data_IF_150959355578
#
_entry.id   IF_150959355578
#
_cell.length_a   1.000
_cell.length_b   1.000
_cell.length_c   1.000
_cell.angle_alpha   90.00
_cell.angle_beta   90.00
_cell.angle_gamma   90.00
#
_symmetry.space_group_name_H-M   'P 1'
#
loop_
_entity.id
_entity.type
_entity.pdbx_description
1 polymer ?
#
# COMPACT_ATOMS: atom_id res chain seq x y z
N UNK A 1 11.69 14.10 -13.60
CA UNK A 1 10.84 14.23 -12.80
C UNK A 1 10.83 14.79 -11.32
N UNK A 2 11.96 14.35 -10.80
CA UNK A 2 12.19 15.49 -9.11
C UNK A 2 12.95 16.39 -9.00
N UNK A 3 13.78 16.23 -10.36
CA UNK A 3 14.42 17.36 -10.78
C UNK A 3 14.09 18.88 -10.89
N UNK A 4 12.83 18.73 -11.39
CA UNK A 4 11.70 19.94 -11.62
C UNK A 4 11.27 20.27 -10.46
N UNK A 5 11.61 19.66 -9.16
CA UNK A 5 11.18 20.37 -8.06
C UNK A 5 12.98 21.07 -7.81
N UNK A 6 13.83 22.13 -7.56
CA UNK A 6 14.50 22.51 -7.44
C UNK A 6 14.98 22.38 -5.88
N UNK A 7 14.51 21.37 -5.09
CA UNK A 7 15.41 20.91 -3.95
C UNK A 7 15.77 20.04 -3.40
N UNK A 8 15.67 18.95 -4.77
CA UNK A 8 16.43 17.48 -4.57
C UNK A 8 17.82 17.43 -4.67
N UNK A 9 18.96 17.21 -3.53
CA UNK A 9 19.81 17.09 -4.34
C UNK A 9 20.61 15.87 -4.89
N UNK A 10 21.56 15.76 -4.84
CA UNK A 10 22.06 14.41 -5.67
C UNK A 10 22.36 13.49 -4.62
N UNK A 11 22.77 13.80 -3.44
CA UNK A 11 22.53 12.78 -2.35
C UNK A 11 21.02 12.37 -2.13
N UNK A 12 19.97 12.84 -2.11
CA UNK A 12 18.41 12.73 -1.78
C UNK A 12 17.83 11.59 -3.05
N UNK A 13 18.35 12.03 -4.38
CA UNK A 13 18.38 11.66 -5.53
C UNK A 13 18.83 9.87 -5.72
N UNK A 14 20.58 10.02 -5.30
CA UNK A 14 20.85 8.40 -5.03
C UNK A 14 19.76 7.61 -3.88
N UNK A 15 19.46 8.33 -2.64
CA UNK A 15 19.23 7.25 -1.75
C UNK A 15 17.48 7.22 -2.35
N UNK A 16 16.98 7.59 -2.95
CA UNK A 16 15.63 7.57 -3.26
C UNK A 16 15.46 6.81 -4.51
N UNK A 17 16.78 6.32 -5.47
CA UNK A 17 17.04 5.36 -6.58
C UNK A 17 16.78 4.37 -5.81
N UNK A 18 17.94 3.77 -4.60
CA UNK A 18 18.35 2.91 -3.78
C UNK A 18 17.08 2.37 -3.52
N UNK A 19 16.56 3.40 -2.43
CA UNK A 19 15.19 3.24 -1.85
C UNK A 19 13.98 2.14 -2.68
N UNK A 20 13.92 2.92 -4.17
CA UNK A 20 12.62 2.62 -4.98
C UNK A 20 13.06 1.17 -5.46
N UNK A 21 14.39 1.27 -6.01
CA UNK A 21 15.26 -0.11 -6.26
C UNK A 21 14.76 -1.64 -5.66
N UNK A 22 15.12 -1.15 -3.88
CA UNK A 22 15.01 -2.27 -2.96
C UNK A 22 13.75 -2.60 -2.71
N UNK A 23 12.64 -1.16 -2.62
CA UNK A 23 11.15 -1.77 -2.52
C UNK A 23 10.29 -1.96 -3.85
N UNK A 24 10.74 -1.98 -5.08
CA UNK A 24 10.13 -2.85 -6.27
C UNK A 24 10.31 -4.49 -6.18
N UNK A 25 11.53 -4.89 -5.75
CA UNK A 25 12.56 -6.02 -5.69
C UNK A 25 11.69 -6.83 -4.90
N UNK A 26 11.46 -5.84 -3.50
CA UNK A 26 10.32 -6.71 -2.09
C UNK A 26 9.24 -6.30 -2.57
N UNK A 27 8.51 -5.92 -3.32
CA UNK A 27 7.18 -6.07 -3.63
C UNK A 27 6.67 -6.77 -4.60
N UNK A 28 7.75 -7.33 -5.99
CA UNK A 28 7.68 -7.93 -6.71
C UNK A 28 7.71 -9.79 -6.29
N UNK A 29 9.30 -9.88 -5.02
CA UNK A 29 8.89 -11.09 -4.53
C UNK A 29 7.51 -11.51 -3.88
N UNK A 30 6.95 -10.62 -2.62
CA UNK A 30 5.82 -11.12 -2.37
C UNK A 30 4.39 -11.39 -3.20
N UNK A 31 4.20 -10.25 -4.09
CA UNK A 31 3.70 -10.30 -5.39
C UNK A 31 3.86 -11.70 -6.21
N UNK A 32 5.07 -12.17 -6.29
CA UNK A 32 4.68 -13.45 -6.83
C UNK A 32 4.12 -14.59 -6.39
N UNK A 33 3.82 -14.60 -4.83
CA UNK A 33 3.34 -15.49 -4.07
C UNK A 33 1.55 -15.00 -4.45
N UNK A 34 1.48 -14.15 -4.43
CA UNK A 34 -0.25 -14.23 -4.55
C UNK A 34 -0.84 -14.88 -6.20
N UNK A 35 -1.73 -15.56 -5.67
CA UNK A 35 -2.43 -16.69 -6.49
C UNK A 35 -3.07 -15.74 -7.50
N UNK A 36 -4.01 -15.42 -6.30
CA UNK A 36 -5.78 -13.99 -6.79
C UNK A 36 -5.23 -13.30 -5.94
N UNK A 37 -5.51 -12.04 -6.90
CA UNK A 37 -5.64 -10.88 -5.79
C UNK A 37 -6.85 -10.75 -5.51
N UNK A 38 -7.46 -10.64 -4.17
CA UNK A 38 -9.04 -10.28 -3.64
C UNK A 38 -8.98 -8.55 -3.19
N UNK A 39 -7.86 -8.27 -2.15
CA UNK A 39 -7.91 -7.53 -1.82
C UNK A 39 -6.64 -6.29 -1.74
N UNK A 40 -6.82 -4.89 -1.76
CA UNK A 40 -5.20 -4.16 -2.05
C UNK A 40 -5.66 -2.81 -0.76
N UNK A 41 -4.88 -3.07 0.05
CA UNK A 41 -4.80 -2.15 0.72
C UNK A 41 -3.54 -0.94 0.10
N UNK A 42 -4.34 0.61 0.21
CA UNK A 42 -3.39 1.85 -0.50
C UNK A 42 -3.07 2.09 0.89
N UNK A 43 -2.10 2.47 0.64
CA UNK A 43 -0.79 2.80 1.36
C UNK A 43 -0.50 4.25 1.01
N UNK A 44 0.08 5.46 1.39
CA UNK A 44 0.78 6.44 0.66
C UNK A 44 1.74 6.02 0.06
N UNK A 45 3.05 5.60 0.69
CA UNK A 45 4.20 5.10 0.01
C UNK A 45 4.88 4.43 0.99
N UNK A 46 6.31 3.98 0.32
CA UNK A 46 6.85 3.27 1.36
C UNK A 46 7.39 3.60 2.05
N UNK A 47 7.81 2.94 3.56
CA UNK A 47 8.37 3.26 4.42
C UNK A 47 9.80 2.35 4.26
N UNK A 48 10.56 3.54 3.89
CA UNK A 48 12.31 2.90 4.08
C UNK A 48 13.11 4.07 4.29
N UNK A 49 14.02 3.58 4.99
CA UNK A 49 14.96 4.93 5.63
C UNK A 49 15.83 4.10 6.43
N UNK A 50 16.62 4.56 7.24
CA UNK A 50 17.35 3.76 8.12
C UNK A 50 17.24 2.11 8.02
N UNK A 51 15.97 2.06 9.02
CA UNK A 51 14.88 1.26 9.32
C UNK A 51 14.30 0.35 9.18
N UNK A 52 14.70 0.22 7.72
CA UNK A 52 14.08 -0.03 6.52
C UNK A 52 12.63 -0.59 6.78
N UNK A 53 11.86 -0.04 7.61
CA UNK A 53 10.57 -0.77 7.98
C UNK A 53 9.74 -1.07 6.98
N UNK A 54 10.38 -1.43 5.43
CA UNK A 54 8.94 -1.04 4.51
C UNK A 54 8.07 -2.25 4.53
N UNK A 55 6.92 -2.57 4.34
CA UNK A 55 5.94 -3.54 4.03
C UNK A 55 6.33 -4.76 4.11
N UNK A 56 6.93 -5.19 2.84
CA UNK A 56 7.14 -6.29 2.50
C UNK A 56 8.78 -6.72 2.87
N UNK A 57 9.58 -5.75 3.68
CA UNK A 57 10.68 -6.45 4.06
C UNK A 57 10.41 -7.34 5.17
N UNK A 58 11.35 -8.53 4.79
CA UNK A 58 11.06 -9.93 5.65
C UNK A 58 11.45 -9.91 7.06
N UNK A 59 12.72 -8.89 6.99
CA UNK A 59 13.72 -8.66 8.18
C UNK A 59 13.17 -7.84 9.27
N UNK A 60 11.83 -7.16 8.84
CA UNK A 60 10.96 -6.42 9.92
C UNK A 60 10.32 -6.95 11.20
N UNK A 61 10.31 -6.12 12.23
CA UNK A 61 9.44 -6.86 13.07
C UNK A 61 7.86 -7.33 12.50
N UNK A 62 7.51 -8.18 12.96
CA UNK A 62 5.99 -8.49 12.53
C UNK A 62 4.68 -7.56 13.16
N UNK A 63 4.99 -6.69 13.77
CA UNK A 63 4.37 -5.30 14.08
C UNK A 63 4.33 -4.30 13.25
N UNK A 64 5.48 -4.02 12.47
CA UNK A 64 6.11 -3.24 11.73
C UNK A 64 5.12 -1.68 11.45
N UNK A 65 4.12 -2.55 10.38
CA UNK A 65 3.12 -1.94 9.63
C UNK A 65 1.34 -2.18 10.28
N UNK A 66 1.56 -3.59 10.14
CA UNK A 66 -0.14 -4.19 10.93
C UNK A 66 0.18 -4.52 12.43
N UNK A 67 -0.47 -3.78 13.20
CA UNK A 67 -0.72 -4.88 14.62
C UNK A 67 -0.84 -5.90 14.30
N UNK A 68 -1.10 -7.21 15.13
CA UNK A 68 -1.09 -8.36 15.48
C UNK A 68 -2.94 -8.53 15.12
N UNK A 69 -3.61 -7.58 15.79
CA UNK A 69 -5.08 -8.01 15.41
C UNK A 69 -5.74 -7.26 14.08
N UNK A 70 -4.74 -6.09 13.17
CA UNK A 70 -4.83 -5.90 12.04
C UNK A 70 -4.82 -7.20 11.00
N UNK A 71 -3.54 -7.96 11.12
CA UNK A 71 -3.46 -9.36 10.79
C UNK A 71 -4.53 -10.17 11.00
N UNK A 72 -5.41 -10.25 11.99
CA UNK A 72 -6.50 -11.23 12.62
C UNK A 72 -8.06 -10.71 12.04
N UNK A 73 -7.85 -9.43 11.56
CA UNK A 73 -9.04 -9.06 10.81
C UNK A 73 -8.92 -9.50 9.33
N UNK A 74 -8.15 -10.05 8.88
CA UNK A 74 -7.70 -10.53 7.11
C UNK A 74 -7.76 -11.94 7.48
N UNK A 75 -7.25 -12.56 8.44
CA UNK A 75 -6.49 -13.59 8.42
C UNK A 75 -7.24 -14.81 9.08
N UNK A 76 -8.42 -14.04 9.76
CA UNK A 76 -9.09 -15.10 10.86
C UNK A 76 -8.24 -14.99 12.56
N UNK A 77 -9.48 -14.97 13.55
CA UNK A 77 -9.05 -15.22 14.77
C UNK A 77 -7.99 -15.97 15.11
N UNK A 78 -6.93 -15.77 16.18
CA UNK A 78 -5.94 -17.06 16.58
C UNK A 78 -5.03 -16.53 15.08
N UNK A 79 -5.28 -16.25 14.38
CA UNK A 79 -3.69 -16.33 13.29
C UNK A 79 -2.67 -15.77 14.31
N UNK A 80 -2.85 -14.76 14.78
CA UNK A 80 -1.56 -14.00 15.44
C UNK A 80 -1.20 -14.76 16.93
N UNK A 81 -1.40 -15.80 16.85
CA UNK A 81 -0.96 -16.55 18.25
C UNK A 81 0.54 -17.53 18.07
N UNK A 82 0.18 -17.67 16.89
CA UNK A 82 1.45 -18.66 16.37
C UNK A 82 2.83 -17.61 15.52
N UNK A 83 2.69 -16.10 16.03
CA UNK A 83 4.20 -15.06 16.09
C UNK A 83 5.03 -16.08 15.09
N UNK A 84 5.20 -16.21 14.20
CA UNK A 84 6.35 -16.90 13.85
C UNK A 84 6.79 -16.05 12.93
N UNK A 85 6.73 -14.87 13.03
CA UNK A 85 7.69 -13.33 12.08
C UNK A 85 7.05 -13.33 11.11
N UNK A 86 7.75 -12.20 10.33
CA UNK A 86 7.08 -11.32 9.69
C UNK A 86 7.05 -11.97 8.23
N UNK A 87 7.56 -13.27 7.46
CA UNK A 87 7.65 -13.90 6.39
C UNK A 87 5.89 -14.81 6.80
N UNK A 88 5.53 -14.81 7.64
CA UNK A 88 5.00 -15.98 7.79
C UNK A 88 3.44 -15.22 7.65
N UNK A 89 3.64 -13.77 8.30
CA UNK A 89 2.52 -13.03 8.05
C UNK A 89 2.37 -12.62 6.56
N UNK A 90 3.44 -12.38 5.48
CA UNK A 90 3.52 -11.94 4.29
C UNK A 90 2.69 -13.34 3.62
N UNK A 91 3.25 -14.16 4.05
CA UNK A 91 3.02 -15.32 3.35
C UNK A 91 1.18 -15.71 3.44
N UNK A 92 0.92 -16.09 4.98
CA UNK A 92 -1.01 -15.64 5.07
C UNK A 92 -1.44 -14.65 4.29
N UNK A 93 -0.92 -13.28 4.18
CA UNK A 93 -1.82 -12.44 3.39
C UNK A 93 -1.81 -12.83 1.67
N UNK A 94 -0.37 -13.06 1.43
CA UNK A 94 -0.67 -13.62 0.12
C UNK A 94 -1.66 -14.52 -0.31
N UNK A 95 -1.86 -16.17 0.46
CA UNK A 95 -2.65 -16.81 0.57
C UNK A 95 -3.89 -16.31 0.46
N UNK A 96 -4.10 -15.29 1.33
CA UNK A 96 -5.86 -14.57 1.03
C UNK A 96 -5.93 -13.80 0.16
N UNK A 97 -5.22 -13.58 -0.76
CA UNK A 97 -5.17 -12.42 -1.58
C UNK A 97 -4.80 -11.05 -1.48
N UNK A 98 -4.59 -11.12 -0.19
CA UNK A 98 -4.54 -9.21 0.41
C UNK A 98 -2.73 -8.76 0.20
N UNK A 99 -2.83 -7.69 -0.29
CA UNK A 99 -1.63 -6.88 -0.98
C UNK A 99 -1.74 -5.73 -0.61
N UNK A 100 -0.84 -5.00 -0.33
CA UNK A 100 -0.60 -3.66 -0.08
C UNK A 100 -0.28 -2.70 -0.97
N UNK A 101 -0.72 -1.41 -1.96
CA UNK A 101 -0.26 -0.82 -2.63
C UNK A 101 0.18 0.79 -2.26
N UNK A 102 1.27 1.11 -2.84
CA UNK A 102 1.75 2.34 -2.09
C UNK A 102 1.42 3.18 -3.21
N UNK A 103 0.58 4.81 -3.01
CA UNK A 103 0.49 5.42 -4.46
C UNK A 103 1.65 6.42 -5.11
N UNK A 104 2.63 6.35 -4.04
CA UNK A 104 3.69 6.94 -4.53
C UNK A 104 5.16 5.86 -4.38
N UNK A 105 5.77 6.14 -5.69
CA UNK A 105 7.19 5.53 -5.48
C UNK A 105 8.38 5.69 -4.34
N UNK A 106 8.10 6.75 -4.46
CA UNK A 106 9.10 7.50 -3.36
C UNK A 106 8.71 7.50 -1.72
N UNK A 107 10.09 7.10 -1.24
CA UNK A 107 10.22 6.78 0.22
C UNK A 107 10.73 8.07 1.20
N UNK A 108 9.92 9.47 1.04
CA UNK A 108 10.07 10.51 0.95
C UNK A 108 10.19 10.40 2.77
N UNK A 109 10.62 10.93 3.46
CA UNK A 109 10.70 10.68 5.12
C UNK A 109 11.92 11.94 5.75
N UNK A 110 11.67 11.77 7.13
CA UNK A 110 12.47 13.40 7.25
C UNK A 110 13.80 12.64 7.88
N UNK A 111 14.32 12.27 7.66
CA UNK A 111 15.47 11.38 7.96
C UNK A 111 16.52 11.20 6.64
N UNK A 112 15.82 10.86 5.70
CA UNK A 112 16.64 10.92 4.61
C UNK A 112 16.71 11.87 3.17
N UNK A 113 15.25 12.20 3.68
CA UNK A 113 14.46 13.25 2.91
C UNK A 113 14.35 14.54 3.38
N UNK A 114 15.50 15.37 4.11
CA UNK A 114 14.58 16.77 4.87
C UNK A 114 14.27 17.76 4.31
N UNK A 115 14.40 17.67 3.53
CA UNK A 115 13.97 19.12 2.84
C UNK A 115 12.21 18.85 2.23
N UNK A 116 12.29 17.47 1.44
CA UNK A 116 11.07 17.34 0.55
C UNK A 116 10.85 15.93 1.51
N UNK A 117 9.54 16.13 2.25
CA UNK A 117 8.72 14.46 2.90
C UNK A 117 7.26 15.32 2.70
N UNK A 118 6.54 14.27 2.56
CA UNK A 118 5.03 13.99 2.21
C UNK A 118 4.34 15.13 3.53
N UNK A 119 4.98 15.19 4.40
CA UNK A 119 4.50 15.88 5.51
C UNK A 119 4.35 17.70 5.56
N UNK A 120 5.55 17.84 4.59
CA UNK A 120 5.80 19.13 4.26
C UNK A 120 5.09 19.60 3.14
N UNK A 121 4.23 18.87 2.06
CA UNK A 121 3.71 18.86 1.24
C UNK A 121 1.69 19.69 1.45
N UNK A 122 1.68 20.37 0.32
CA UNK A 122 0.83 21.31 0.52
C UNK A 122 -0.38 20.11 -0.65
N UNK A 123 -1.62 20.04 0.06
CA UNK A 123 -2.56 19.16 -0.33
C UNK A 123 -2.46 19.28 -2.05
N UNK A 124 -2.42 20.44 -2.94
CA UNK A 124 -2.13 20.77 -3.96
C UNK A 124 -0.72 20.28 -4.75
N UNK A 125 0.41 20.47 -4.32
CA UNK A 125 1.47 19.46 -4.03
C UNK A 125 1.44 18.12 -4.49
N UNK A 126 0.59 17.85 -3.25
CA UNK A 126 0.42 16.04 -3.26
C UNK A 126 -0.29 15.45 -4.32
N UNK A 127 -1.22 16.18 -4.79
CA UNK A 127 -2.20 15.60 -5.85
C UNK A 127 -1.91 15.94 -7.40
N UNK A 128 -0.52 17.12 -7.46
CA UNK A 128 0.20 17.04 -8.44
C UNK A 128 1.10 16.17 -8.43
N UNK A 129 1.84 15.92 -7.90
CA UNK A 129 2.66 14.74 -7.20
C UNK A 129 2.04 13.32 -7.98
N UNK A 130 0.88 12.87 -7.19
CA UNK A 130 0.37 11.59 -7.83
C UNK A 130 0.06 11.92 -9.58
N UNK A 131 -0.39 12.96 -9.89
CA UNK A 131 -1.23 13.36 -11.39
C UNK A 131 -0.03 12.40 -12.65
N UNK A 132 1.45 13.51 -12.01
CA UNK A 132 2.46 12.86 -12.89
C UNK A 132 2.95 11.68 -12.72
N UNK A 133 3.02 10.59 -11.18
CA UNK A 133 3.62 9.65 -11.16
C UNK A 133 2.45 8.40 -11.54
N UNK A 134 1.05 8.84 -11.04
CA UNK A 134 0.11 7.59 -11.90
C UNK A 134 0.51 6.30 -12.57
N UNK A 135 0.65 6.99 -13.90
CA UNK A 135 0.39 6.08 -15.16
C UNK A 135 2.16 5.73 -15.30
N UNK A 136 3.06 6.00 -14.91
CA UNK A 136 4.53 5.53 -14.54
C UNK A 136 4.78 4.25 -13.62
N UNK A 137 4.02 4.06 -12.34
CA UNK A 137 3.76 3.78 -10.90
C UNK A 137 2.72 3.01 -10.50
N UNK A 138 1.25 3.96 -9.99
CA UNK A 138 0.27 3.46 -9.75
C UNK A 138 -0.36 2.35 -10.88
N UNK A 139 -0.41 2.84 -11.47
CA UNK A 139 -1.23 1.95 -13.30
C UNK A 139 -0.51 1.15 -13.62
N UNK A 140 0.77 1.50 -13.52
CA UNK A 140 1.46 0.07 -13.68
C UNK A 140 1.05 -1.29 -12.78
N UNK A 141 1.00 -1.10 -11.75
CA UNK A 141 1.15 -1.84 -10.59
C UNK A 141 -0.23 -2.42 -10.54
N UNK A 142 -1.01 -1.87 -10.28
CA UNK A 142 -2.29 -1.61 -10.76
C UNK A 142 -2.99 -2.75 -11.97
N UNK A 143 -2.63 -2.49 -13.05
CA UNK A 143 -2.82 -3.03 -13.95
C UNK A 143 -2.03 -4.57 -13.81
N UNK A 144 -1.06 -4.97 -13.52
CA UNK A 144 -0.49 -6.21 -13.29
C UNK A 144 -1.48 -7.04 -12.10
N UNK A 145 -1.60 -6.20 -11.12
CA UNK A 145 -2.34 -6.77 -9.70
C UNK A 145 -3.71 -7.08 -10.92
N UNK A 146 -4.41 -6.75 -11.64
CA UNK A 146 -5.59 -6.90 -12.40
C UNK A 146 -5.19 -8.13 -13.17
N UNK A 147 -4.50 -8.97 -13.58
CA UNK A 147 -4.11 -9.68 -14.47
C UNK A 147 -4.64 -11.21 -13.43
N UNK A 148 -4.12 -10.93 -12.02
CA UNK A 148 -4.15 -12.19 -11.24
C UNK A 148 -5.92 -11.64 -10.27
N UNK A 149 -6.63 -11.04 -10.72
CA UNK A 149 -8.29 -10.86 -10.14
C UNK A 149 -8.63 -9.40 -9.99
N UNK A 150 -9.87 -9.71 -10.13
CA UNK A 150 -10.89 -7.92 -9.65
C UNK A 150 -10.72 -7.64 -8.13
N UNK A 151 -9.72 -7.01 -7.42
CA UNK A 151 -9.83 -6.96 -5.97
C UNK A 151 -10.27 -5.74 -5.98
N UNK A 152 -10.74 -5.66 -4.22
CA UNK A 152 -11.35 -4.21 -3.95
C UNK A 152 -10.32 -3.66 -3.44
N UNK A 153 -9.97 -2.09 -3.42
CA UNK A 153 -9.54 -1.47 -3.41
C UNK A 153 -9.61 -0.64 -2.14
N UNK A 154 -9.01 -0.50 -1.43
CA UNK A 154 -9.23 0.35 0.10
C UNK A 154 -8.22 1.51 0.47
N UNK A 155 -8.59 2.20 0.94
CA UNK A 155 -7.98 3.13 1.69
C UNK A 155 -7.65 2.94 3.41
N UNK A 156 -6.17 2.95 3.44
CA UNK A 156 -5.62 2.81 4.66
C UNK A 156 -6.41 4.15 5.60
N UNK A 157 -5.56 5.29 5.32
CA UNK A 157 -6.22 6.38 5.91
C UNK A 157 -6.61 7.45 5.18
N UNK A 158 -7.82 7.77 6.24
CA UNK A 158 -8.59 9.02 5.45
C UNK A 158 -8.36 10.37 5.28
N UNK A 159 -6.65 10.77 5.79
CA UNK A 159 -6.18 12.30 4.99
C UNK A 159 -5.82 11.73 3.79
N UNK A 160 -5.30 10.19 3.40
CA UNK A 160 -4.81 10.09 1.76
C UNK A 160 -6.35 9.86 1.15
N UNK A 161 -7.53 9.15 1.84
CA UNK A 161 -8.37 9.23 0.97
C UNK A 161 -8.90 10.83 0.40
N UNK A 162 -9.15 11.67 1.59
CA UNK A 162 -9.36 12.97 1.24
C UNK A 162 -8.70 13.83 0.29
N UNK A 163 -7.35 13.70 0.42
CA UNK A 163 -6.73 14.59 -0.46
C UNK A 163 -6.53 13.84 -1.98
N UNK A 164 -6.11 12.28 -2.67
CA UNK A 164 -6.24 11.71 -3.45
C UNK A 164 -7.53 10.82 -3.84
N UNK A 165 -8.89 11.03 -3.09
CA UNK A 165 -9.42 9.67 -3.54
C UNK A 165 -10.34 10.02 -4.98
N UNK A 166 -10.48 10.85 -5.43
CA UNK A 166 -11.13 10.99 -6.76
C UNK A 166 -10.49 10.81 -7.99
N UNK A 167 -9.04 11.00 -7.36
CA UNK A 167 -7.85 10.98 -8.35
C UNK A 167 -7.54 9.43 -8.65
N UNK A 168 -7.53 8.69 -7.59
CA UNK A 168 -7.50 7.30 -7.39
C UNK A 168 -8.49 6.86 -8.38
N UNK A 169 -9.94 7.11 -7.67
CA UNK A 169 -11.30 6.67 -8.08
C UNK A 169 -11.09 6.40 -9.92
N UNK A 170 -10.84 7.54 -10.55
CA UNK A 170 -11.11 7.79 -11.97
C UNK A 170 -9.57 6.89 -12.29
N UNK A 171 -8.41 6.94 -11.85
CA UNK A 171 -7.78 5.91 -12.27
C UNK A 171 -8.14 4.32 -12.25
N UNK A 172 -8.55 4.13 -10.96
CA UNK A 172 -9.75 2.75 -11.16
C UNK A 172 -10.67 2.41 -11.97
N UNK A 173 -11.34 3.14 -12.24
CA UNK A 173 -12.53 3.60 -13.00
C UNK A 173 -12.53 3.63 -14.70
N UNK A 174 -10.92 3.68 -15.12
CA UNK A 174 -10.27 3.44 -16.56
C UNK A 174 -9.89 1.68 -16.77
N UNK A 175 -10.18 0.75 -15.75
CA UNK A 175 -10.23 -0.25 -15.94
C UNK A 175 -11.41 -1.15 -15.22
N UNK A 176 -12.28 -0.19 -15.46
CA UNK A 176 -13.92 -0.81 -15.02
C UNK A 176 -14.28 -1.64 -13.37
N UNK A 177 -13.15 -0.53 -12.38
CA UNK A 177 -13.16 -1.03 -11.07
C UNK A 177 -14.01 0.15 -10.45
N UNK A 178 -14.99 -0.48 -9.45
CA UNK A 178 -15.46 0.65 -8.38
C UNK A 178 -14.70 1.28 -7.91
N UNK A 179 -14.88 2.31 -6.90
CA UNK A 179 -14.36 3.33 -5.95
C UNK A 179 -13.92 2.66 -4.70
N UNK A 180 -12.06 2.99 -4.67
CA UNK A 180 -12.07 2.35 -3.54
C UNK A 180 -12.63 3.00 -2.24
N UNK A 181 -12.73 1.71 -1.43
CA UNK A 181 -13.51 1.82 0.02
C UNK A 181 -12.94 2.27 0.87
N UNK A 182 -13.10 2.91 2.22
CA UNK A 182 -12.39 3.75 3.39
C UNK A 182 -12.96 2.84 4.27
N UNK A 183 -11.90 2.46 4.69
CA UNK A 183 -11.26 1.12 6.16
C UNK A 183 -10.47 2.30 7.07
N UNK A 184 -10.63 3.66 7.02
CA UNK A 184 -10.04 4.42 8.17
C UNK A 184 -10.54 4.63 9.05
N UNK A 185 -10.36 4.35 10.53
CA UNK A 185 -10.75 5.00 11.49
C UNK A 185 -11.09 6.23 11.98
N UNK A 186 -12.10 6.84 12.59
CA UNK A 186 -11.91 7.85 12.98
C UNK A 186 -10.83 8.21 13.72
N UNK A 187 -10.08 7.99 14.75
CA UNK A 187 -8.91 8.42 15.15
C UNK A 187 -7.71 6.93 15.28
N UNK A 188 -7.89 6.05 14.08
CA UNK A 188 -6.97 5.37 14.13
C UNK A 188 -6.85 5.22 12.63
N UNK A 189 -5.66 4.78 12.45
CA UNK A 189 -5.04 4.99 10.86
C UNK A 189 -5.93 3.42 10.22
N UNK A 190 -6.56 2.68 10.79
CA UNK A 190 -7.07 1.53 10.23
C UNK A 190 -8.42 1.30 11.35
N UNK A 191 -9.83 1.00 10.50
CA UNK A 191 -10.71 0.47 11.19
C UNK A 191 -10.87 -1.32 11.06
N UNK A 192 -10.70 -1.87 12.13
CA UNK A 192 -10.93 -3.07 12.18
C UNK A 192 -11.88 -4.12 12.03
N UNK A 193 -13.22 -3.33 12.13
CA UNK A 193 -14.12 -3.85 11.65
C UNK A 193 -14.82 -3.95 10.60
N UNK A 194 -14.49 -2.62 9.80
CA UNK A 194 -14.57 -2.22 8.32
C UNK A 194 -13.77 -2.95 7.69
N UNK A 195 -12.71 -3.29 8.05
CA UNK A 195 -11.74 -4.52 6.98
C UNK A 195 -11.82 -5.67 7.50
N UNK A 196 -12.75 -6.35 8.20
CA UNK A 196 -13.06 -7.33 8.84
C UNK A 196 -14.08 -7.70 7.91
N UNK A 197 -15.20 -6.67 7.92
CA UNK A 197 -16.45 -7.06 7.31
C UNK A 197 -15.99 -6.82 5.35
N UNK A 198 -15.08 -6.22 5.06
CA UNK A 198 -14.81 -5.69 3.71
C UNK A 198 -13.94 -7.28 3.54
N UNK A 199 -13.52 -7.88 3.91
CA UNK A 199 -12.98 -9.06 3.72
C UNK A 199 -13.73 -10.35 3.94
N UNK A 200 -14.52 -10.37 4.79
CA UNK A 200 -15.48 -11.49 4.74
C UNK A 200 -16.71 -11.06 3.66
N UNK A 201 -17.24 -9.97 3.48
CA UNK A 201 -18.44 -9.91 2.67
C UNK A 201 -18.02 -10.41 1.17
N UNK A 202 -16.48 -9.96 0.89
CA UNK A 202 -16.02 -10.12 -0.75
C UNK A 202 -15.71 -11.52 -0.75
N UNK A 203 -15.31 -12.40 0.45
CA UNK A 203 -15.18 -14.28 0.35
C UNK A 203 -16.81 -14.92 0.38
N UNK A 204 -17.82 -14.19 0.45
CA UNK A 204 -19.32 -14.83 0.82
C UNK A 204 -19.34 -15.08 -1.03
N UNK A 205 -19.08 -13.86 -1.88
CA UNK A 205 -20.07 -13.33 -2.77
C UNK A 205 -18.68 -14.07 -4.01
N UNK A 206 -17.78 -14.72 -3.78
CA UNK A 206 -16.72 -15.26 -4.65
C UNK A 206 -17.26 -17.13 -4.71
N UNK A 207 -17.98 -17.43 -3.06
CA UNK A 207 -17.98 -18.74 -3.05
C UNK A 207 -18.99 -19.04 -3.79
N UNK A 208 -20.19 -17.77 -4.18
CA UNK A 208 -21.68 -18.20 -4.50
C UNK A 208 -21.00 -18.48 -5.97
N UNK A 209 -20.37 -18.06 -6.81
CA UNK A 209 -19.91 -17.61 -8.47
C UNK A 209 -19.45 -18.78 -8.70
N UNK A 210 -18.82 -19.64 -8.01
CA UNK A 210 -18.41 -21.22 -8.39
C UNK A 210 -19.20 -22.43 -8.09
#
# INVERSE_FOLDING_TARGET
MLRDCERVTDEECAYLKGAFAATERMWAENFAKVATARFVLLSEAPLFGSNRRYFYNPATPFGAFFHFRDAEAILGDGFARERTGKEFLLTGLARAGFMILDLFPFALNGEDTPIVTYRKMSVSSYRQLFQRTASLYFDRKRDVILERGRPVFMFRYGATKHALGDLVDAELAKRGIGPALSIAGTNMPLDRDKLRQCCQATLIVQNVTE
#
